data_IF_416182157724
#
_entry.id   IF_416182157724
#
_cell.length_a   1.000
_cell.length_b   1.000
_cell.length_c   1.000
_cell.angle_alpha   90.00
_cell.angle_beta   90.00
_cell.angle_gamma   90.00
#
_symmetry.space_group_name_H-M   'P 1'
#
loop_
_entity.id
_entity.type
_entity.pdbx_description
1 polymer ?
#
# COMPACT_ATOMS: atom_id res chain seq x y z
N UNK A 1 35.14 -40.18 -12.11
CA UNK A 1 34.10 -39.71 -11.32
C UNK A 1 33.37 -38.52 -11.59
N UNK A 2 32.40 -37.93 -12.01
CA UNK A 2 31.98 -37.19 -12.16
C UNK A 2 31.53 -35.91 -10.92
N UNK A 3 31.87 -35.47 -10.49
CA UNK A 3 31.50 -33.99 -9.34
C UNK A 3 30.01 -33.82 -10.16
N UNK A 4 29.22 -34.01 -9.31
CA UNK A 4 27.61 -33.25 -9.52
C UNK A 4 27.71 -31.83 -8.90
N UNK A 5 28.06 -30.98 -9.97
CA UNK A 5 28.10 -29.44 -9.30
C UNK A 5 26.27 -29.39 -9.68
N UNK A 6 25.41 -29.50 -8.32
CA UNK A 6 24.22 -29.10 -8.15
C UNK A 6 24.43 -27.42 -7.71
N UNK A 7 23.66 -27.27 -9.01
CA UNK A 7 23.23 -25.04 -9.46
C UNK A 7 22.94 -24.82 -7.56
N UNK A 8 23.73 -24.54 -6.79
CA UNK A 8 22.85 -23.93 -5.46
C UNK A 8 21.90 -23.28 -5.97
N UNK A 9 20.75 -23.55 -5.90
CA UNK A 9 19.48 -22.67 -5.77
C UNK A 9 20.11 -21.20 -5.26
N UNK A 10 19.98 -20.39 -6.01
CA UNK A 10 20.09 -18.54 -5.33
C UNK A 10 18.93 -18.80 -4.51
N UNK A 11 18.96 -18.67 -3.47
CA UNK A 11 17.33 -18.32 -2.31
C UNK A 11 17.08 -16.94 -2.84
N UNK A 12 15.77 -17.00 -3.23
CA UNK A 12 15.07 -15.95 -4.19
C UNK A 12 14.51 -15.44 -3.20
N UNK A 13 14.41 -13.80 -2.95
CA UNK A 13 14.07 -12.92 -1.57
C UNK A 13 12.63 -13.40 -1.81
N UNK A 14 12.08 -13.70 -0.50
CA UNK A 14 10.53 -13.88 -0.60
C UNK A 14 9.85 -12.74 0.20
N UNK A 15 8.74 -12.05 -0.41
CA UNK A 15 7.99 -11.03 0.24
C UNK A 15 6.74 -11.65 0.48
N UNK A 16 6.06 -11.45 1.56
CA UNK A 16 4.83 -11.46 2.09
C UNK A 16 3.99 -10.51 2.18
N UNK A 17 3.45 -10.28 1.16
CA UNK A 17 2.42 -9.16 1.56
C UNK A 17 1.02 -8.93 1.89
N UNK A 18 0.53 -8.34 2.85
CA UNK A 18 -0.48 -8.41 3.50
C UNK A 18 -0.96 -6.99 3.61
N UNK A 19 -2.00 -6.77 2.18
CA UNK A 19 -3.03 -5.82 2.20
C UNK A 19 -4.31 -5.51 3.34
N UNK A 20 -5.07 -4.31 3.79
CA UNK A 20 -5.93 -3.79 4.31
C UNK A 20 -7.43 -5.05 3.35
N UNK A 21 -8.01 -5.96 3.76
CA UNK A 21 -8.61 -6.51 3.16
C UNK A 21 -10.40 -5.97 3.12
N UNK A 22 -10.64 -5.16 4.53
CA UNK A 22 -11.98 -4.50 4.22
C UNK A 22 -11.68 -3.39 2.91
N UNK A 23 -11.41 -2.80 1.90
CA UNK A 23 -11.56 -2.63 0.83
C UNK A 23 -10.71 -2.70 -0.04
N UNK A 24 -11.13 -2.42 -1.58
CA UNK A 24 -10.51 -2.90 -2.62
C UNK A 24 -9.06 -1.59 -2.46
N UNK A 25 -9.91 -0.47 -2.33
CA UNK A 25 -8.53 0.84 -2.39
C UNK A 25 -7.45 0.55 -1.52
N UNK A 26 -7.04 -0.83 -0.96
CA UNK A 26 -6.04 -1.49 -0.18
C UNK A 26 -5.55 -2.45 -0.50
N UNK A 27 -6.06 -3.38 -1.19
CA UNK A 27 -6.15 -4.77 -1.90
C UNK A 27 -5.44 -4.49 -3.64
N UNK A 28 -5.52 -3.30 -4.02
CA UNK A 28 -5.42 -3.06 -5.40
C UNK A 28 -4.01 -2.23 -5.61
N UNK A 29 -3.70 -1.26 -4.71
CA UNK A 29 -2.02 -0.78 -4.80
C UNK A 29 -1.25 -1.79 -3.92
N UNK A 30 -1.51 -2.42 -3.03
CA UNK A 30 -0.49 -3.64 -2.81
C UNK A 30 -0.21 -4.37 -3.73
N UNK A 31 -1.26 -5.27 -4.67
CA UNK A 31 -1.03 -6.31 -5.57
C UNK A 31 -0.11 -5.08 -7.03
N UNK A 32 -0.39 -4.13 -6.71
CA UNK A 32 0.70 -3.52 -7.72
C UNK A 32 1.98 -2.92 -7.22
N UNK A 33 2.37 -3.11 -6.37
CA UNK A 33 3.57 -3.41 -5.15
C UNK A 33 4.12 -4.43 -5.47
N UNK A 34 3.37 -5.91 -4.98
CA UNK A 34 3.82 -7.33 -5.30
C UNK A 34 4.05 -7.15 -7.01
N UNK A 35 3.49 -7.16 -7.80
CA UNK A 35 3.70 -7.34 -9.08
C UNK A 35 5.39 -6.32 -9.24
N UNK A 36 4.98 -5.39 -8.70
CA UNK A 36 6.82 -4.31 -9.01
C UNK A 36 7.78 -5.39 -8.24
N UNK A 37 7.91 -5.40 -7.10
CA UNK A 37 8.71 -6.71 -6.47
C UNK A 37 8.78 -8.04 -7.33
N UNK A 38 8.14 -8.58 -7.79
CA UNK A 38 7.87 -9.58 -8.27
C UNK A 38 8.98 -9.30 -9.47
N UNK A 39 8.53 -8.47 -10.50
CA UNK A 39 9.58 -8.06 -11.48
C UNK A 39 11.41 -7.90 -11.19
N UNK A 40 11.54 -7.66 -9.48
CA UNK A 40 12.86 -7.64 -9.36
C UNK A 40 13.37 -9.27 -8.49
N UNK A 41 12.50 -9.97 -9.51
CA UNK A 41 12.95 -11.48 -8.68
C UNK A 41 12.65 -11.65 -7.18
N UNK A 42 11.55 -11.43 -7.11
CA UNK A 42 11.10 -11.37 -5.78
C UNK A 42 10.02 -13.42 -5.67
N UNK A 43 10.05 -14.04 -4.68
CA UNK A 43 9.06 -15.24 -4.86
C UNK A 43 8.09 -13.79 -3.35
N UNK A 44 7.11 -14.08 -4.00
CA UNK A 44 5.40 -13.49 -3.80
C UNK A 44 4.39 -14.58 -3.45
N UNK A 45 4.34 -14.29 -1.63
CA UNK A 45 3.55 -14.56 -1.25
C UNK A 45 2.05 -13.27 -1.09
N UNK A 46 1.05 -13.25 -1.65
CA UNK A 46 -0.04 -12.14 -1.78
C UNK A 46 -1.14 -13.01 -0.36
N UNK A 47 -0.99 -12.11 0.49
CA UNK A 47 -1.99 -12.59 1.09
C UNK A 47 -3.60 -12.00 1.40
N UNK A 48 -4.49 -12.97 1.11
CA UNK A 48 -6.06 -12.76 1.16
C UNK A 48 -6.84 -12.86 2.39
N UNK A 49 -8.02 -12.49 2.75
CA UNK A 49 -8.93 -13.34 3.38
C UNK A 49 -9.84 -14.70 2.44
N UNK A 50 -10.09 -15.46 3.34
CA UNK A 50 -10.86 -16.67 2.67
C UNK A 50 -12.14 -16.12 1.79
N UNK A 51 -12.96 -15.48 2.32
CA UNK A 51 -14.42 -14.55 1.21
C UNK A 51 -13.39 -14.14 0.14
N UNK A 52 -12.41 -13.50 0.60
CA UNK A 52 -12.16 -12.34 -0.47
C UNK A 52 -11.30 -12.80 -1.81
N UNK A 53 -10.72 -14.45 -1.23
CA UNK A 53 -9.82 -14.72 -1.80
C UNK A 53 -11.24 -15.78 -3.13
N UNK A 54 -12.16 -16.36 -2.33
CA UNK A 54 -12.69 -16.74 -3.34
C UNK A 54 -13.63 -15.93 -4.34
N UNK A 55 -14.29 -14.76 -3.80
CA UNK A 55 -14.56 -13.87 -4.71
C UNK A 55 -13.79 -13.33 -6.03
N UNK A 56 -12.09 -13.56 -5.67
CA UNK A 56 -11.67 -13.08 -6.94
C UNK A 56 -11.56 -14.55 -8.06
N UNK A 57 -11.46 -15.57 -7.02
CA UNK A 57 -11.27 -17.01 -7.94
C UNK A 57 -12.78 -16.86 -8.28
N UNK A 58 -13.82 -16.81 -8.64
CA UNK A 58 -15.13 -17.06 -8.88
C UNK A 58 -14.81 -15.63 -10.12
N UNK A 59 -14.98 -14.85 -9.74
CA UNK A 59 -14.79 -13.42 -10.90
C UNK A 59 -13.71 -13.54 -11.93
N UNK A 60 -12.07 -14.73 -11.62
CA UNK A 60 -11.39 -14.94 -12.91
C UNK A 60 -10.85 -16.40 -12.21
N UNK A 61 -10.94 -17.07 -13.25
CA UNK A 61 -9.87 -18.37 -13.64
C UNK A 61 -8.48 -17.64 -12.99
N UNK A 62 -8.59 -17.24 -14.39
CA UNK A 62 -6.69 -16.58 -14.41
C UNK A 62 -6.27 -15.86 -13.16
N UNK A 63 -6.91 -14.93 -12.27
CA UNK A 63 -6.62 -14.21 -11.00
C UNK A 63 -5.83 -15.65 -9.97
N UNK A 64 -6.36 -16.98 -10.14
CA UNK A 64 -6.30 -18.05 -9.28
C UNK A 64 -5.32 -18.66 -10.09
N UNK A 65 -4.15 -18.58 -11.17
CA UNK A 65 -3.00 -19.09 -11.67
C UNK A 65 -1.75 -18.39 -10.66
N UNK A 66 -1.45 -18.89 -9.65
CA UNK A 66 -0.42 -19.17 -9.15
C UNK A 66 1.18 -19.04 -10.34
N UNK A 67 1.87 -18.07 -10.55
CA UNK A 67 2.76 -18.31 -10.93
C UNK A 67 3.75 -18.96 -10.45
N UNK A 68 4.88 -19.65 -10.75
CA UNK A 68 5.83 -20.51 -9.85
C UNK A 68 6.58 -19.65 -8.53
N UNK A 69 6.46 -18.60 -8.97
CA UNK A 69 7.10 -17.19 -8.06
C UNK A 69 6.26 -16.24 -7.18
N UNK A 70 4.56 -16.65 -8.12
CA UNK A 70 3.64 -15.50 -7.26
C UNK A 70 2.44 -16.49 -6.98
N UNK A 71 2.47 -16.21 -5.27
CA UNK A 71 1.01 -17.20 -4.80
C UNK A 71 0.65 -16.25 -4.21
N UNK A 72 -0.82 -17.09 -3.85
CA UNK A 72 -2.17 -16.38 -3.16
C UNK A 72 -2.18 -17.07 -1.98
N UNK A 73 -2.22 -17.16 -0.57
CA UNK A 73 -2.52 -17.51 0.71
C UNK A 73 -3.58 -17.02 1.33
N UNK A 74 -4.00 -18.09 2.15
CA UNK A 74 -5.42 -17.43 3.28
C UNK A 74 -5.10 -16.90 4.35
N UNK A 75 -5.82 -16.50 4.66
CA UNK A 75 -6.52 -16.00 6.36
C UNK A 75 -7.38 -16.10 7.36
N UNK A 76 -7.69 -16.26 8.03
CA UNK A 76 -9.39 -16.53 8.54
C UNK A 76 -9.23 -14.57 9.17
N UNK A 77 -10.60 -14.31 8.85
CA UNK A 77 -10.39 -13.11 9.06
C UNK A 77 -11.61 -12.71 10.25
N UNK A 78 -12.35 -13.90 10.90
CA UNK A 78 -12.61 -13.76 12.26
C UNK A 78 -14.27 -13.06 12.27
N UNK A 79 -15.02 -12.62 10.84
CA UNK A 79 -16.00 -12.14 10.95
C UNK A 79 -16.61 -13.12 9.73
N UNK A 80 -16.18 -13.83 8.90
CA UNK A 80 -17.05 -14.24 7.74
C UNK A 80 -17.49 -15.64 7.95
N UNK A 81 -18.99 -15.38 8.69
CA UNK A 81 -19.24 -16.69 8.70
C UNK A 81 -19.05 -18.13 7.69
N UNK A 82 -18.97 -17.81 6.62
CA UNK A 82 -18.99 -18.71 5.66
C UNK A 82 -17.53 -17.84 4.44
N UNK A 83 -17.11 -18.72 3.85
CA UNK A 83 -16.03 -18.43 2.94
C UNK A 83 -16.74 -18.17 1.60
N UNK A 84 -17.87 -18.86 1.64
CA UNK A 84 -18.29 -18.35 0.30
C UNK A 84 -19.70 -17.06 0.04
N UNK A 85 -19.37 -16.71 1.63
CA UNK A 85 -20.51 -15.17 1.31
C UNK A 85 -20.34 -14.06 0.18
N UNK A 86 -21.09 -13.48 -0.35
CA UNK A 86 -21.23 -12.80 -1.46
C UNK A 86 -20.90 -11.96 -0.91
N UNK A 87 -21.20 -11.24 0.36
CA UNK A 87 -20.95 -9.86 0.68
C UNK A 87 -20.02 -9.66 1.30
N UNK A 88 -18.93 -8.95 1.27
CA UNK A 88 -17.76 -8.86 1.84
C UNK A 88 -17.96 -8.50 3.60
N UNK A 89 -17.18 -8.62 4.67
CA UNK A 89 -17.89 -7.86 5.90
C UNK A 89 -17.86 -6.31 6.02
N UNK A 90 -18.45 -5.93 6.77
CA UNK A 90 -18.57 -4.50 7.22
C UNK A 90 -17.49 -4.00 7.64
N UNK A 91 -16.86 -2.77 6.75
CA UNK A 91 -15.06 -2.64 7.26
C UNK A 91 -15.51 -2.34 8.59
N UNK A 92 -15.96 -1.51 9.18
CA UNK A 92 -15.53 -2.02 11.43
C UNK A 92 -15.86 -3.11 12.00
N UNK A 93 -16.47 -4.09 11.63
CA UNK A 93 -16.07 -5.19 11.59
C UNK A 93 -14.91 -5.79 11.31
N UNK A 94 -14.35 -5.68 10.56
CA UNK A 94 -13.28 -6.47 10.38
C UNK A 94 -11.56 -5.69 11.05
N UNK A 95 -12.54 -4.08 11.27
CA UNK A 95 -11.37 -3.20 12.23
C UNK A 95 -11.42 -3.81 13.85
N UNK A 96 -12.42 -4.42 14.38
CA UNK A 96 -12.53 -5.26 15.20
C UNK A 96 -12.24 -6.54 15.45
N UNK A 97 -12.55 -7.31 14.46
CA UNK A 97 -11.36 -8.38 14.23
C UNK A 97 -9.90 -8.36 13.89
N UNK A 98 -9.63 -7.34 13.21
CA UNK A 98 -8.27 -7.21 12.91
C UNK A 98 -7.21 -6.91 14.01
N UNK A 99 -7.96 -6.29 15.43
CA UNK A 99 -7.19 -6.03 16.92
C UNK A 99 -7.64 -7.26 17.47
N UNK A 100 -8.57 -8.25 17.71
CA UNK A 100 -8.62 -9.46 18.24
C UNK A 100 -7.48 -10.33 17.48
N UNK A 101 -8.20 -10.70 16.11
CA UNK A 101 -7.93 -11.62 15.32
C UNK A 101 -6.20 -11.82 14.57
N UNK A 102 -5.96 -10.87 14.10
CA UNK A 102 -5.43 -11.05 12.56
C UNK A 102 -4.17 -11.15 12.70
N UNK A 103 -4.03 -10.97 14.07
CA UNK A 103 -2.22 -10.88 14.50
C UNK A 103 -1.80 -12.02 15.10
N UNK A 104 -2.93 -13.26 15.50
CA UNK A 104 -2.82 -14.44 15.87
C UNK A 104 -2.96 -15.31 14.55
N UNK A 105 -3.81 -15.06 13.65
CA UNK A 105 -4.03 -16.22 12.13
C UNK A 105 -3.18 -15.17 11.35
N UNK A 106 -2.49 -14.54 11.07
CA UNK A 106 -1.33 -14.19 10.20
C UNK A 106 -0.30 -14.61 10.56
N UNK A 107 -0.26 -14.69 12.00
CA UNK A 107 1.07 -15.16 12.67
C UNK A 107 1.20 -16.82 12.57
N UNK A 108 0.12 -17.62 12.23
CA UNK A 108 -0.02 -18.78 12.12
C UNK A 108 0.25 -19.23 10.40
N UNK A 109 -0.32 -18.26 9.81
CA UNK A 109 0.09 -18.46 8.12
C UNK A 109 1.26 -18.42 8.10
N UNK A 110 1.85 -17.33 8.23
CA UNK A 110 3.71 -16.53 8.16
C UNK A 110 4.38 -18.57 8.44
N UNK A 111 4.43 -18.79 9.79
CA UNK A 111 4.78 -19.69 10.37
C UNK A 111 4.95 -20.95 9.59
N UNK A 112 3.44 -21.14 9.23
CA UNK A 112 2.86 -22.17 8.04
C UNK A 112 3.95 -21.95 6.86
N UNK A 113 4.17 -20.92 6.16
CA UNK A 113 4.85 -21.02 5.05
C UNK A 113 5.98 -20.89 5.67
N UNK A 114 7.12 -20.84 6.37
CA UNK A 114 8.26 -20.66 6.34
C UNK A 114 8.62 -22.41 6.98
N UNK A 115 7.25 -22.92 7.76
CA UNK A 115 7.65 -24.67 8.55
C UNK A 115 7.61 -25.62 7.48
N UNK A 116 6.69 -25.10 6.08
CA UNK A 116 6.36 -25.87 5.16
C UNK A 116 7.04 -26.31 3.85
N UNK A 117 7.78 -27.63 3.79
CA UNK A 117 8.96 -28.07 3.03
C UNK A 117 7.90 -28.24 1.89
N UNK A 118 7.68 -27.73 0.65
CA UNK A 118 7.13 -27.12 -0.27
C UNK A 118 8.19 -27.12 -1.13
N UNK A 119 7.83 -27.84 -2.03
CA UNK A 119 9.54 -27.90 -2.96
C UNK A 119 9.00 -26.83 -4.04
N UNK A 120 10.25 -25.66 -3.66
CA UNK A 120 10.22 -24.79 -4.61
C UNK A 120 10.12 -22.96 -3.51
N UNK A 121 9.40 -23.27 -2.67
CA UNK A 121 9.23 -22.26 -2.09
C UNK A 121 10.52 -21.81 -0.80
N UNK A 122 10.85 -20.98 -1.14
CA UNK A 122 12.13 -20.10 -0.32
C UNK A 122 11.22 -19.64 1.28
N UNK A 123 12.08 -19.69 2.32
CA UNK A 123 11.97 -19.11 3.42
C UNK A 123 11.77 -17.60 3.38
N UNK A 124 10.53 -17.17 4.27
CA UNK A 124 10.48 -15.70 4.21
C UNK A 124 11.71 -15.03 4.46
N UNK A 125 11.77 -13.21 3.58
CA UNK A 125 12.80 -12.69 3.94
C UNK A 125 12.48 -11.90 4.31
N UNK A 126 10.96 -11.28 4.03
CA UNK A 126 10.53 -10.01 4.19
C UNK A 126 9.28 -9.75 4.60
N UNK A 127 8.73 -8.93 4.54
CA UNK A 127 6.95 -8.35 5.11
C UNK A 127 6.75 -7.24 4.75
N UNK A 128 5.89 -7.01 3.52
CA UNK A 128 5.39 -6.20 2.84
C UNK A 128 3.62 -5.30 4.06
N UNK A 129 3.60 -4.79 4.96
CA UNK A 129 2.13 -4.65 5.61
C UNK A 129 1.69 -3.55 5.39
N UNK A 130 0.17 -3.17 4.94
CA UNK A 130 -0.61 -2.49 4.86
C UNK A 130 -0.16 -1.74 6.06
N UNK A 131 -0.33 -0.12 5.91
CA UNK A 131 -0.29 1.12 6.87
C UNK A 131 -0.91 1.10 8.14
N UNK A 132 -2.54 0.38 7.77
CA UNK A 132 -3.03 0.04 8.73
C UNK A 132 -3.26 -1.51 9.83
N UNK A 133 -2.17 -1.84 9.31
CA UNK A 133 -2.04 -3.56 9.99
C UNK A 133 -0.61 -3.34 10.36
N UNK A 134 0.11 -2.59 11.30
CA UNK A 134 1.65 -2.13 12.09
C UNK A 134 1.60 -3.13 12.96
N UNK A 135 0.87 -3.89 13.40
CA UNK A 135 0.93 -5.07 14.14
C UNK A 135 1.78 -6.35 13.71
N UNK A 136 1.77 -6.47 11.88
CA UNK A 136 2.52 -7.37 11.67
C UNK A 136 3.89 -7.11 11.55
N UNK A 137 4.20 -5.69 12.77
CA UNK A 137 6.27 -5.76 12.77
C UNK A 137 6.15 -6.82 13.82
N UNK A 138 4.76 -7.09 15.15
CA UNK A 138 5.67 -8.33 15.84
C UNK A 138 5.66 -9.29 15.23
N UNK A 139 5.09 -9.86 14.31
CA UNK A 139 5.46 -10.58 13.01
C UNK A 139 6.50 -11.42 12.60
N UNK A 140 7.12 -10.05 12.25
CA UNK A 140 8.09 -9.86 11.08
C UNK A 140 9.43 -10.37 12.02
N UNK A 141 9.40 -9.50 13.53
CA UNK A 141 10.31 -9.64 14.70
C UNK A 141 10.45 -10.91 15.43
N UNK A 142 9.67 -11.85 15.30
CA UNK A 142 9.64 -13.03 15.81
C UNK A 142 10.54 -14.32 14.62
N UNK A 143 10.55 -13.69 13.29
CA UNK A 143 11.02 -14.27 12.59
C UNK A 143 12.04 -13.85 11.91
N UNK A 144 12.96 -12.48 12.51
CA UNK A 144 13.82 -11.89 12.53
C UNK A 144 14.29 -11.14 11.18
N UNK A 145 13.11 -10.70 10.39
CA UNK A 145 12.73 -10.02 8.52
C UNK A 145 12.63 -8.70 8.92
N UNK A 146 13.10 -7.68 8.13
CA UNK A 146 12.15 -6.20 8.24
C UNK A 146 10.38 -6.42 7.64
N UNK A 147 9.74 -5.69 8.22
CA UNK A 147 8.41 -5.21 8.03
C UNK A 147 8.50 -3.65 7.51
N UNK A 148 8.04 -3.64 6.21
CA UNK A 148 7.86 -2.63 5.43
C UNK A 148 6.22 -2.22 5.70
N UNK A 149 5.89 -0.95 6.13
CA UNK A 149 4.17 -0.71 6.01
C UNK A 149 4.06 0.42 5.23
N UNK A 150 3.15 -0.30 4.36
CA UNK A 150 2.88 0.39 3.00
C UNK A 150 1.37 1.73 2.94
N UNK A 151 1.94 2.82 2.97
CA UNK A 151 0.61 3.59 3.43
C UNK A 151 -0.07 4.24 2.02
N UNK A 152 -1.43 3.38 1.63
CA UNK A 152 -2.20 3.48 0.46
C UNK A 152 -2.36 5.50 0.27
N UNK A 153 -2.80 5.57 1.53
CA UNK A 153 -3.11 7.21 1.37
C UNK A 153 -1.56 8.51 1.01
N UNK A 154 -2.16 9.22 0.72
CA UNK A 154 -1.61 10.73 0.88
C UNK A 154 -0.25 11.15 1.32
N UNK A 155 1.34 11.11 1.78
CA UNK A 155 2.13 11.65 3.02
C UNK A 155 1.09 12.80 3.56
N UNK A 156 0.43 13.77 3.35
CA UNK A 156 -0.21 14.72 3.72
C UNK A 156 -1.21 13.92 4.61
N UNK A 157 -2.02 13.00 4.04
CA UNK A 157 -3.03 12.25 4.85
C UNK A 157 -2.72 11.25 5.75
N UNK A 158 -1.41 10.62 6.01
CA UNK A 158 -0.50 9.92 6.89
C UNK A 158 -0.38 11.09 7.83
N UNK A 159 0.45 12.21 7.83
CA UNK A 159 0.54 12.97 8.44
C UNK A 159 -1.16 13.59 9.45
N UNK A 160 -1.87 13.90 8.59
CA UNK A 160 -3.14 13.99 9.72
C UNK A 160 -3.87 12.76 10.59
N UNK A 161 -3.52 11.15 9.56
CA UNK A 161 -3.87 10.60 11.16
C UNK A 161 -2.98 10.45 12.56
N UNK A 162 -1.26 10.41 12.16
CA UNK A 162 -0.67 10.87 13.12
C UNK A 162 -0.21 11.88 13.74
N UNK A 163 -1.21 12.87 13.88
CA UNK A 163 -1.47 13.80 14.30
C UNK A 163 -2.43 13.96 15.21
N UNK A 164 -3.80 13.00 14.68
CA UNK A 164 -5.03 13.57 15.17
C UNK A 164 -5.56 13.40 16.82
N UNK A 165 -4.50 12.13 17.35
CA UNK A 165 -4.55 12.44 18.89
C UNK A 165 -4.00 13.95 19.47
N UNK A 166 -3.38 14.60 18.70
CA UNK A 166 -2.75 16.08 19.24
C UNK A 166 -3.77 17.01 18.86
N UNK A 167 -4.75 17.31 17.67
CA UNK A 167 -5.49 17.81 17.24
C UNK A 167 -7.02 17.44 18.34
N UNK A 168 -7.17 16.50 18.79
CA UNK A 168 -7.89 15.61 19.75
C UNK A 168 -7.51 16.57 21.03
N UNK A 169 -6.39 16.80 21.33
CA UNK A 169 -5.76 16.86 23.31
C UNK A 169 -6.21 18.07 23.22
N UNK A 170 -5.74 19.06 21.74
CA UNK A 170 -5.98 20.55 21.50
C UNK A 170 -7.30 20.56 21.81
N UNK A 171 -8.73 20.25 21.71
CA UNK A 171 -9.83 20.46 21.50
C UNK A 171 -10.49 20.81 20.50
N UNK A 172 -9.62 20.77 19.18
CA UNK A 172 -9.96 21.39 18.12
C UNK A 172 -10.94 20.06 17.38
N UNK A 173 -10.92 19.13 17.93
CA UNK A 173 -12.56 18.33 17.35
C UNK A 173 -13.44 18.23 18.80
N UNK A 174 -14.78 17.80 18.21
CA UNK A 174 -15.15 17.55 17.13
C UNK A 174 -15.33 18.85 15.85
N UNK A 175 -15.48 18.72 14.98
CA UNK A 175 -14.86 20.06 13.58
C UNK A 175 -16.31 20.88 13.86
N UNK A 176 -16.55 21.86 13.30
CA UNK A 176 -17.78 22.78 13.49
C UNK A 176 -17.48 23.88 12.74
N UNK A 177 -18.02 24.95 12.19
CA UNK A 177 -18.01 26.01 11.55
C UNK A 177 -17.58 27.15 12.30
N UNK A 178 -16.66 27.06 13.44
CA UNK A 178 -16.15 27.59 14.39
C UNK A 178 -14.93 27.19 14.41
N UNK A 179 -14.84 26.35 14.47
CA UNK A 179 -12.85 25.37 14.33
C UNK A 179 -12.63 25.22 13.02
N UNK A 180 -13.26 24.74 11.78
CA UNK A 180 -12.93 24.37 10.29
C UNK A 180 -11.64 24.83 9.75
N UNK A 181 -11.47 26.57 10.04
CA UNK A 181 -10.76 27.52 9.16
C UNK A 181 -9.75 27.31 10.20
N UNK A 182 -9.67 26.86 11.33
CA UNK A 182 -8.18 26.95 11.89
C UNK A 182 -6.99 26.18 11.72
N UNK A 183 -5.88 27.45 11.01
CA UNK A 183 -4.59 27.15 10.44
C UNK A 183 -3.95 25.57 11.21
N UNK A 184 -3.32 24.69 10.80
CA UNK A 184 -2.99 23.74 11.62
C UNK A 184 -1.40 23.99 11.36
N UNK A 185 -0.18 25.10 10.81
CA UNK A 185 1.07 25.15 10.87
C UNK A 185 1.98 24.21 12.01
N UNK A 186 1.21 24.20 13.37
CA UNK A 186 1.88 23.34 13.87
C UNK A 186 2.35 21.99 14.07
N UNK A 187 1.78 21.11 12.84
CA UNK A 187 1.81 20.19 12.22
C UNK A 187 3.01 19.80 11.11
N UNK A 188 4.17 19.20 11.71
CA UNK A 188 4.84 19.03 10.65
C UNK A 188 4.78 19.05 9.00
N UNK A 189 5.09 19.85 7.78
CA UNK A 189 4.78 19.30 6.43
C UNK A 189 3.68 19.91 6.00
N UNK A 190 2.42 20.06 7.06
CA UNK A 190 1.09 20.53 6.73
C UNK A 190 0.72 22.55 7.31
N UNK A 191 1.66 23.12 7.16
CA UNK A 191 1.98 24.89 6.91
C UNK A 191 0.75 25.21 5.97
N UNK A 192 -0.31 25.75 6.69
CA UNK A 192 -1.54 26.48 5.55
C UNK A 192 -2.92 25.77 5.71
N UNK A 193 -2.63 24.48 6.01
CA UNK A 193 -3.73 23.43 6.53
C UNK A 193 -4.60 23.60 7.23
N UNK A 194 -5.95 23.85 7.00
CA UNK A 194 -6.97 24.58 7.42
C UNK A 194 -7.35 22.63 8.37
N UNK A 195 -7.94 22.98 9.35
CA UNK A 195 -8.75 22.17 10.25
C UNK A 195 -9.64 20.97 9.08
N UNK A 196 -10.81 21.61 8.40
CA UNK A 196 -11.44 20.79 7.87
C UNK A 196 -10.27 20.27 6.50
N UNK A 197 -9.45 20.75 6.33
CA UNK A 197 -8.73 19.74 5.30
C UNK A 197 -8.15 18.97 6.03
N UNK A 198 -7.48 18.66 6.87
CA UNK A 198 -7.28 17.00 7.32
C UNK A 198 -8.25 16.10 7.31
N UNK A 199 -7.80 15.06 7.24
CA UNK A 199 -8.38 13.90 7.32
C UNK A 199 -9.07 13.85 8.49
N UNK A 200 -10.98 13.59 8.50
CA UNK A 200 -11.38 13.61 9.62
C UNK A 200 -12.57 12.93 9.05
N UNK A 201 -12.10 11.25 9.37
CA UNK A 201 -13.22 10.37 8.77
C UNK A 201 -13.90 10.30 10.29
N UNK A 202 -15.40 11.10 10.59
CA UNK A 202 -16.55 11.09 11.28
C UNK A 202 -16.97 9.34 11.09
N UNK A 203 -16.61 8.77 10.15
CA UNK A 203 -17.72 7.44 9.56
C UNK A 203 -17.09 6.42 9.86
N UNK A 204 -15.65 6.57 10.35
CA UNK A 204 -14.59 5.06 10.65
C UNK A 204 -14.11 5.37 12.20
N UNK A 205 -14.19 4.84 12.75
CA UNK A 205 -13.53 4.37 14.29
C UNK A 205 -11.96 5.32 14.31
N UNK A 206 -12.01 6.25 14.29
CA UNK A 206 -10.98 7.52 14.01
C UNK A 206 -9.61 6.76 15.02
N UNK A 207 -9.65 6.14 15.95
CA UNK A 207 -8.71 5.46 16.98
C UNK A 207 -8.30 4.34 16.43
N UNK A 208 -8.76 3.48 15.39
CA UNK A 208 -7.88 2.55 13.87
C UNK A 208 -6.60 3.34 13.48
N UNK A 209 -6.54 3.75 12.27
CA UNK A 209 -5.86 4.25 11.38
C UNK A 209 -5.12 5.42 12.35
N UNK A 210 -5.24 6.52 13.45
CA UNK A 210 -4.52 6.94 13.96
C UNK A 210 -3.11 5.99 14.90
N UNK A 211 -3.96 4.92 15.84
CA UNK A 211 -2.75 4.05 16.40
C UNK A 211 -2.37 3.55 15.42
N UNK A 212 -2.46 3.25 14.47
CA UNK A 212 -1.66 2.71 13.66
C UNK A 212 -0.44 3.33 12.79
N UNK A 213 -0.97 4.88 12.27
CA UNK A 213 0.11 5.70 12.32
C UNK A 213 1.24 6.44 12.94
N UNK A 214 0.70 6.00 14.17
CA UNK A 214 1.64 6.21 15.43
C UNK A 214 2.82 5.32 15.73
N UNK A 215 2.20 4.06 15.23
CA UNK A 215 3.11 3.00 14.87
C UNK A 215 3.98 2.79 14.07
N UNK A 216 4.12 3.00 12.77
CA UNK A 216 4.51 3.09 11.54
C UNK A 216 6.08 3.16 11.60
N UNK A 217 6.11 3.58 12.35
CA UNK A 217 7.80 4.36 12.87
C UNK A 217 8.38 3.11 13.73
N UNK A 218 7.50 2.20 14.26
CA UNK A 218 8.55 0.71 14.48
C UNK A 218 8.69 0.17 13.53
N UNK A 219 8.25 -0.15 12.10
CA UNK A 219 8.74 -0.61 10.58
C UNK A 219 9.96 -0.57 10.65
N UNK A 220 10.40 -1.34 9.59
CA UNK A 220 11.58 -1.39 9.08
C UNK A 220 11.74 0.06 7.88
N UNK A 221 10.74 0.10 7.70
CA UNK A 221 10.57 1.28 6.52
C UNK A 221 8.69 1.78 6.24
N UNK A 222 8.91 3.35 5.87
CA UNK A 222 7.22 3.43 5.15
C UNK A 222 7.81 3.67 4.16
N UNK A 223 6.70 3.28 3.15
CA UNK A 223 6.66 3.27 1.30
C UNK A 223 5.12 4.14 1.93
N UNK A 224 4.67 4.77 0.51
CA UNK A 224 4.24 6.06 0.65
C UNK A 224 3.71 5.70 -1.34
N UNK A 225 2.45 5.83 -1.46
CA UNK A 225 2.07 5.97 -2.99
C UNK A 225 1.99 7.48 -3.40
N UNK A 226 3.46 8.65 -3.20
CA UNK A 226 3.34 9.22 -3.64
C UNK A 226 4.88 9.62 -4.02
N UNK A 227 5.08 11.00 -4.48
CA UNK A 227 6.61 10.92 -4.95
C UNK A 227 7.04 12.69 -4.30
N UNK A 228 8.23 12.87 -4.50
CA UNK A 228 9.16 14.03 -4.53
C UNK A 228 8.52 15.39 -4.73
N UNK A 229 8.35 15.78 -5.73
CA UNK A 229 7.78 17.03 -6.16
C UNK A 229 6.60 17.28 -5.52
N UNK A 230 5.34 16.54 -5.92
CA UNK A 230 4.21 16.71 -5.05
C UNK A 230 4.59 16.95 -3.68
N UNK A 231 5.10 15.96 -2.76
CA UNK A 231 4.56 16.25 -1.24
C UNK A 231 5.71 16.57 -0.85
N UNK A 232 6.85 17.38 -1.66
CA UNK A 232 7.95 17.49 -1.00
C UNK A 232 8.18 17.75 0.63
N UNK A 233 7.59 18.82 0.67
CA UNK A 233 7.77 19.29 2.75
C UNK A 233 6.92 18.25 3.51
N UNK A 234 6.14 17.77 3.11
CA UNK A 234 5.60 16.55 3.97
C UNK A 234 6.71 15.71 4.19
N UNK A 235 6.83 14.96 2.99
CA UNK A 235 8.02 13.88 2.75
C UNK A 235 9.27 13.84 3.71
N UNK A 236 10.11 15.28 3.59
CA UNK A 236 10.81 15.73 4.74
C UNK A 236 11.02 15.75 5.91
N UNK A 237 9.43 16.12 6.46
CA UNK A 237 8.90 15.96 7.89
C UNK A 237 9.04 14.41 8.16
N UNK A 238 7.95 13.16 7.28
CA UNK A 238 8.32 12.37 7.32
C UNK A 238 9.56 11.59 7.80
N UNK A 239 10.49 11.74 6.61
CA UNK A 239 11.64 11.20 6.81
C UNK A 239 12.71 12.05 8.03
N UNK A 240 12.34 13.13 8.88
CA UNK A 240 12.63 13.37 10.01
C UNK A 240 12.25 12.24 10.99
N UNK A 241 11.04 11.90 10.85
CA UNK A 241 10.41 10.55 12.28
C UNK A 241 11.13 9.18 12.03
N UNK A 242 11.20 8.64 10.22
CA UNK A 242 11.85 7.39 10.17
C UNK A 242 12.74 7.70 9.13
N UNK A 243 13.99 7.26 9.32
CA UNK A 243 15.00 7.52 8.34
C UNK A 243 14.90 6.50 7.12
N UNK A 244 14.21 5.62 6.78
CA UNK A 244 13.82 4.99 5.66
C UNK A 244 12.02 5.17 5.09
N UNK A 245 11.90 5.89 4.06
CA UNK A 245 10.64 6.73 3.95
C UNK A 245 10.88 6.43 2.30
N UNK A 246 9.96 5.21 1.46
CA UNK A 246 10.34 5.03 -0.02
C UNK A 246 9.02 5.62 -0.65
N UNK A 247 8.89 7.05 -0.89
CA UNK A 247 7.95 7.46 -1.94
C UNK A 247 7.97 6.86 -3.08
N UNK A 248 7.25 6.35 -3.38
CA UNK A 248 7.39 5.28 -4.83
C UNK A 248 5.84 5.38 -5.73
N UNK A 249 5.01 6.68 -5.97
CA UNK A 249 4.01 6.99 -6.62
C UNK A 249 4.08 7.41 -7.69
N UNK A 250 3.06 7.80 -8.61
CA UNK A 250 1.96 7.04 -8.41
C UNK A 250 2.11 5.48 -8.99
N UNK A 251 1.87 4.36 -7.82
CA UNK A 251 2.28 2.93 -8.14
C UNK A 251 1.98 2.39 -9.39
N UNK A 252 1.05 2.37 -9.81
CA UNK A 252 0.27 2.12 -11.36
C UNK A 252 1.12 2.92 -12.12
N UNK A 253 1.12 3.69 -12.40
CA UNK A 253 2.02 4.72 -13.42
C UNK A 253 3.49 3.81 -13.64
N UNK A 254 4.04 3.71 -12.90
CA UNK A 254 4.86 2.88 -12.26
C UNK A 254 5.39 1.65 -12.79
N UNK A 255 4.27 0.58 -12.39
CA UNK A 255 3.72 -0.60 -12.72
C UNK A 255 3.90 -0.22 -14.69
N UNK A 256 3.16 0.26 -15.14
CA UNK A 256 2.97 0.29 -16.28
C UNK A 256 4.16 0.61 -17.03
N UNK A 257 5.04 1.46 -16.78
CA UNK A 257 6.61 2.02 -17.46
C UNK A 257 7.21 0.56 -17.57
N UNK A 258 6.93 -0.38 -16.40
CA UNK A 258 7.66 -1.56 -16.04
C UNK A 258 7.25 -2.77 -17.00
N UNK A 259 5.82 -2.71 -17.14
CA UNK A 259 5.17 -3.94 -18.14
C UNK A 259 5.39 -3.18 -19.66
N UNK A 260 5.30 -2.24 -19.35
CA UNK A 260 6.17 -1.82 -21.09
C UNK A 260 7.44 -2.01 -21.52
N UNK A 261 8.03 -1.77 -20.82
CA UNK A 261 10.08 -1.90 -20.71
C UNK A 261 10.02 -3.66 -20.97
N UNK A 262 9.18 -4.51 -20.40
CA UNK A 262 9.10 -5.75 -19.99
C UNK A 262 8.16 -6.51 -21.53
N UNK A 263 7.79 -6.10 -22.47
CA UNK A 263 6.68 -6.03 -23.66
C UNK A 263 5.53 -6.55 -23.17
N UNK A 264 5.13 -6.74 -22.16
CA UNK A 264 3.54 -6.80 -21.53
C UNK A 264 2.60 -5.97 -22.25
N UNK A 265 2.32 -5.75 -23.21
CA UNK A 265 0.90 -4.88 -24.00
C UNK A 265 -0.26 -4.66 -22.60
N UNK A 266 -0.66 -3.80 -22.02
CA UNK A 266 -2.04 -4.03 -21.54
C UNK A 266 -3.05 -3.08 -22.57
N UNK A 267 -4.07 -3.94 -23.23
CA UNK A 267 -5.18 -3.00 -24.09
C UNK A 267 -6.13 -3.31 -22.93
N UNK A 268 -6.76 -2.29 -22.49
CA UNK A 268 -7.88 -2.66 -22.06
C UNK A 268 -8.74 -1.11 -22.04
N UNK A 269 -9.51 -0.82 -23.48
CA UNK A 269 -10.01 0.33 -23.60
C UNK A 269 -11.53 -0.26 -23.03
N UNK A 270 -12.80 0.25 -22.11
CA UNK A 270 -13.80 0.29 -22.06
C UNK A 270 -15.09 1.62 -22.20
N UNK A 271 -15.04 1.42 -23.20
CA UNK A 271 -16.55 2.59 -22.92
C UNK A 271 -16.49 3.95 -22.55
N UNK A 272 -15.30 4.63 -23.18
CA UNK A 272 -14.76 6.18 -23.25
C UNK A 272 -15.88 7.50 -23.86
N UNK A 273 -16.19 6.88 -25.24
CA UNK A 273 -17.15 8.08 -25.92
C UNK A 273 -18.23 9.27 -25.15
N UNK A 274 -18.92 8.72 -24.62
CA UNK A 274 -19.67 9.68 -24.27
C UNK A 274 -19.28 10.23 -22.77
N UNK A 275 -18.67 9.50 -22.43
CA UNK A 275 -17.81 10.37 -20.80
C UNK A 275 -16.56 11.18 -21.42
N UNK A 276 -16.64 10.83 -22.46
CA UNK A 276 -14.90 11.86 -23.26
C UNK A 276 -16.13 12.55 -23.74
N UNK A 277 -16.92 12.91 -24.60
CA UNK A 277 -17.67 13.61 -24.62
C UNK A 277 -18.16 15.14 -23.78
N UNK A 278 -18.69 15.01 -22.46
CA UNK A 278 -19.23 15.23 -21.53
C UNK A 278 -18.12 15.80 -21.10
N UNK A 279 -16.92 15.16 -20.89
CA UNK A 279 -15.87 15.87 -19.77
C UNK A 279 -15.20 16.64 -21.25
N UNK A 280 -15.12 16.61 -22.47
CA UNK A 280 -14.40 17.85 -23.11
C UNK A 280 -15.23 18.95 -23.10
N UNK A 281 -16.79 18.91 -22.91
CA UNK A 281 -17.81 20.27 -22.77
C UNK A 281 -17.26 21.00 -21.41
N UNK A 282 -16.91 19.87 -20.52
CA UNK A 282 -16.60 20.35 -18.82
C UNK A 282 -15.62 21.30 -18.97
N UNK A 283 -14.44 20.57 -19.27
CA UNK A 283 -12.89 21.04 -20.07
C UNK A 283 -13.20 22.32 -20.14
N UNK A 284 -14.04 22.84 -21.52
CA UNK A 284 -13.62 24.15 -21.92
C UNK A 284 -13.91 25.13 -21.27
N UNK A 285 -15.08 25.13 -20.20
CA UNK A 285 -15.42 26.40 -19.25
C UNK A 285 -14.02 26.67 -18.77
N UNK A 286 -13.77 28.00 -18.16
CA UNK A 286 -12.68 28.56 -17.51
C UNK A 286 -12.04 27.84 -16.14
N UNK A 287 -13.05 27.18 -15.49
CA UNK A 287 -12.66 26.41 -14.07
C UNK A 287 -12.23 24.86 -14.93
N UNK A 288 -12.66 24.61 -15.94
CA UNK A 288 -12.47 23.47 -16.84
C UNK A 288 -10.77 23.13 -17.53
N UNK A 289 -10.58 24.84 -18.19
CA UNK A 289 -9.17 24.96 -18.69
C UNK A 289 -7.99 24.82 -17.47
N UNK A 290 -8.57 25.56 -16.24
CA UNK A 290 -7.78 25.85 -15.27
C UNK A 290 -7.08 24.05 -14.20
N UNK A 291 -8.19 23.48 -14.46
CA UNK A 291 -7.92 21.96 -13.69
C UNK A 291 -7.37 21.18 -15.42
N UNK A 292 -7.68 21.52 -16.36
CA UNK A 292 -6.92 20.78 -17.63
C UNK A 292 -5.47 21.54 -17.72
N UNK A 293 -5.15 22.60 -16.83
CA UNK A 293 -3.66 23.05 -16.78
C UNK A 293 -3.22 22.57 -15.60
N UNK A 294 -3.64 22.24 -14.81
CA UNK A 294 -3.39 21.58 -13.76
C UNK A 294 -2.53 19.78 -13.79
N UNK A 295 -3.89 19.36 -14.39
CA UNK A 295 -3.94 18.00 -14.84
C UNK A 295 -2.71 17.59 -15.44
N UNK A 296 -2.57 18.99 -16.65
CA UNK A 296 -1.18 18.79 -17.41
C UNK A 296 -0.05 18.63 -16.56
N UNK A 297 0.26 19.78 -15.58
CA UNK A 297 1.42 20.31 -15.22
C UNK A 297 1.47 18.43 -14.22
N UNK A 298 0.58 17.92 -13.48
CA UNK A 298 0.56 16.85 -13.11
C UNK A 298 1.05 15.99 -13.81
N UNK A 299 0.64 15.82 -15.00
CA UNK A 299 0.77 14.71 -15.80
C UNK A 299 1.92 14.48 -16.24
N UNK A 300 3.09 15.46 -16.27
CA UNK A 300 4.26 16.26 -16.47
C UNK A 300 5.14 15.40 -15.43
N UNK A 301 4.98 16.23 -13.91
CA UNK A 301 5.69 15.25 -12.38
C UNK A 301 5.75 14.04 -12.49
N UNK A 302 4.43 13.82 -12.99
CA UNK A 302 4.39 12.52 -12.95
C UNK A 302 5.65 11.38 -14.19
N UNK A 303 5.38 11.82 -15.07
CA UNK A 303 6.28 11.47 -16.06
C UNK A 303 7.81 11.52 -15.72
N UNK A 304 8.44 12.51 -15.15
CA UNK A 304 9.24 12.68 -15.01
C UNK A 304 9.64 11.91 -13.51
N UNK A 305 8.78 11.69 -12.40
CA UNK A 305 8.98 11.07 -11.42
C UNK A 305 9.17 9.40 -11.83
N UNK A 306 8.29 8.84 -12.63
CA UNK A 306 8.55 7.31 -13.11
C UNK A 306 9.69 7.34 -14.21
N UNK A 307 10.72 8.76 -14.41
CA UNK A 307 11.49 7.96 -15.57
C UNK A 307 12.57 7.21 -15.46
N UNK A 308 13.53 7.00 -16.07
CA UNK A 308 14.53 5.84 -15.32
C UNK A 308 15.32 6.52 -14.61
N UNK A 309 15.28 7.75 -14.29
CA UNK A 309 16.15 8.19 -12.87
C UNK A 309 15.52 9.44 -12.22
N UNK A 310 14.01 9.20 -12.25
CA UNK A 310 12.66 9.54 -11.78
C UNK A 310 13.28 9.49 -10.40
N UNK A 311 12.33 9.65 -9.48
CA UNK A 311 12.06 10.21 -8.17
C UNK A 311 11.62 8.59 -7.39
N UNK A 312 10.27 8.46 -8.16
CA UNK A 312 9.31 7.30 -7.74
C UNK A 312 10.43 5.82 -7.86
N UNK A 313 11.42 6.10 -9.29
CA UNK A 313 11.95 4.62 -9.67
C UNK A 313 13.14 4.58 -8.78
N UNK A 314 13.93 5.48 -8.30
CA UNK A 314 15.15 5.21 -7.87
C UNK A 314 14.55 4.91 -6.25
N UNK A 315 13.32 5.67 -5.80
CA UNK A 315 13.27 5.27 -4.20
C UNK A 315 12.58 3.98 -4.59
N UNK A 316 12.18 3.12 -5.46
CA UNK A 316 11.63 1.90 -5.45
C UNK A 316 12.68 1.08 -5.86
N UNK A 317 13.83 1.23 -6.15
CA UNK A 317 15.12 0.77 -6.62
C UNK A 317 15.87 0.77 -4.74
N UNK A 318 16.14 1.80 -4.66
CA UNK A 318 16.44 1.61 -2.86
C UNK A 318 15.29 1.18 -2.08
N UNK A 319 14.30 1.01 -2.05
CA UNK A 319 13.56 -0.46 -1.51
C UNK A 319 13.89 -1.74 -1.78
N UNK A 320 13.88 -2.32 -2.78
CA UNK A 320 14.30 -3.15 -3.11
C UNK A 320 16.11 -3.79 -2.70
N UNK A 321 16.79 -2.50 -3.02
CA UNK A 321 18.21 -2.81 -2.28
C UNK A 321 17.77 -3.39 -0.60
N UNK A 322 16.95 -2.47 0.03
CA UNK A 322 16.91 -2.47 1.59
C UNK A 322 16.16 -3.63 1.76
N UNK A 323 15.09 -4.31 1.37
CA UNK A 323 14.44 -5.26 1.20
C UNK A 323 15.43 -7.00 0.96
N UNK A 324 16.62 -6.64 0.17
CA UNK A 324 17.63 -7.67 -0.28
C UNK A 324 18.38 -7.75 0.54
N UNK A 325 19.15 -6.86 1.31
CA UNK A 325 20.30 -6.59 2.27
C UNK A 325 19.88 -6.79 3.56
N UNK A 326 18.69 -7.48 4.73
CA UNK A 326 18.13 -7.68 5.38
C UNK A 326 18.00 -9.06 5.63
#
# INVERSE_FOLDING_TARGET
>A
MATNYSPTVKNKPHAVCIPWVGGQSHITPMLKLAKLLHSHDFHITFVNTECNHNRILRASAAAAASLPDFRFETFSDGVSTSPDADTPPEPFALCESSRRNFLTTLRVLVNKINNSSREGVPAVTCIVSDGVMPFTTVIAKEIGVPCMVFWVVSACGFMGYKHHRQIKERGLLPLNDGNKDTIMDWIPGLKGTRLRDIPHVEYVNYDFPTKEAEEAVKASGIILNTFETLEKHVLDAITSMHPHVYPIGPIHMLLNSIEEKNGALKSIASNLEEVEKLVRELMEREKGKELKKKAMEWKEMVGEAISTSGSSTLNFDNLVVKLMSS
#
